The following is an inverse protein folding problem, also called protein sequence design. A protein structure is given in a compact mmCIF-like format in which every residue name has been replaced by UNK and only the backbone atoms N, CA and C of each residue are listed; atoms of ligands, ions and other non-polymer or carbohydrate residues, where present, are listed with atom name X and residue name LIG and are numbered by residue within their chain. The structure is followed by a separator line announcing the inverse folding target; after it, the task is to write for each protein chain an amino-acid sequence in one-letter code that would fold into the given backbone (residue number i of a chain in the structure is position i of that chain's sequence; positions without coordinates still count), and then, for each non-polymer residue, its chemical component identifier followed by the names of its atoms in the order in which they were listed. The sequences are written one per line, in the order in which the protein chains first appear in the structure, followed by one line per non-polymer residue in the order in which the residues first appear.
data_IF_208312619922
#
_entry.id   IF_208312619922
#
_cell.length_a   1.000
_cell.length_b   1.000
_cell.length_c   1.000
_cell.angle_alpha   90.00
_cell.angle_beta   90.00
_cell.angle_gamma   90.00
#
_symmetry.space_group_name_H-M   'P 1'
#
loop_
_entity.id
_entity.type
_entity.pdbx_description
1 polymer ?
#
# COMPACT_ATOMS: atom_id res chain seq x y z
N UNK A 1 9.77 -4.30 -58.73
CA UNK A 1 9.84 -4.46 -57.25
C UNK A 1 11.15 -3.73 -56.37
N UNK A 2 12.25 -4.72 -56.62
CA UNK A 2 13.71 -4.17 -56.47
C UNK A 2 13.69 -3.02 -56.43
N UNK A 3 14.22 -2.47 -57.28
CA UNK A 3 14.48 -0.98 -57.27
C UNK A 3 13.58 -0.18 -56.39
N UNK A 4 12.20 -0.10 -56.16
CA UNK A 4 12.14 0.42 -55.42
C UNK A 4 12.60 0.82 -54.24
N UNK A 5 12.22 -0.68 -53.24
CA UNK A 5 13.06 -1.02 -52.19
C UNK A 5 14.26 -0.40 -52.39
N UNK A 6 14.95 -0.85 -53.38
CA UNK A 6 16.55 0.04 -53.14
C UNK A 6 16.70 1.14 -53.06
N UNK A 7 15.85 2.18 -54.14
CA UNK A 7 15.77 3.59 -53.65
C UNK A 7 15.23 3.63 -52.27
N UNK A 8 14.18 3.24 -51.46
CA UNK A 8 13.57 3.50 -50.40
C UNK A 8 14.49 3.55 -49.11
N UNK A 9 15.60 2.02 -49.10
CA UNK A 9 16.61 2.15 -48.92
C UNK A 9 17.94 2.90 -48.41
N UNK A 10 18.05 3.64 -49.88
CA UNK A 10 18.73 4.87 -49.97
C UNK A 10 18.11 6.02 -49.63
N UNK A 11 17.09 6.13 -50.09
CA UNK A 11 16.63 7.24 -48.74
C UNK A 11 16.75 7.17 -47.42
N UNK A 12 16.30 6.47 -46.78
CA UNK A 12 16.97 5.77 -45.30
C UNK A 12 18.00 6.33 -44.87
N UNK A 13 18.96 5.66 -45.52
CA UNK A 13 20.76 5.65 -45.82
C UNK A 13 20.77 7.11 -45.29
N UNK A 14 20.22 7.69 -46.54
CA UNK A 14 21.07 9.06 -46.36
C UNK A 14 20.23 9.87 -45.38
N UNK A 15 18.85 9.91 -45.38
CA UNK A 15 18.34 10.27 -43.91
C UNK A 15 19.34 10.06 -42.40
N UNK A 16 19.77 9.14 -42.13
CA UNK A 16 20.59 8.34 -41.30
C UNK A 16 22.12 9.20 -40.98
N UNK A 17 21.99 8.99 -42.71
CA UNK A 17 23.81 9.42 -42.49
C UNK A 17 23.79 11.28 -41.88
N UNK A 18 22.43 12.24 -42.71
CA UNK A 18 22.47 13.38 -42.56
C UNK A 18 22.38 13.60 -40.56
N UNK A 19 21.62 12.60 -40.06
CA UNK A 19 21.17 12.98 -39.25
C UNK A 19 22.43 12.39 -37.79
N UNK A 20 23.22 11.79 -38.23
CA UNK A 20 24.19 11.37 -37.48
C UNK A 20 25.46 12.37 -38.04
N UNK A 21 25.98 12.63 -39.13
CA UNK A 21 26.43 13.64 -39.45
C UNK A 21 26.23 15.26 -39.11
N UNK A 22 24.47 16.23 -38.82
CA UNK A 22 24.40 16.87 -38.02
C UNK A 22 24.99 16.90 -36.68
N UNK A 23 24.36 15.66 -35.90
CA UNK A 23 24.58 14.97 -34.40
C UNK A 23 26.53 14.95 -34.73
N UNK A 24 27.11 14.78 -34.97
CA UNK A 24 28.60 14.48 -35.43
C UNK A 24 29.26 15.80 -35.17
N UNK A 25 28.86 16.88 -36.26
CA UNK A 25 29.28 18.47 -36.67
C UNK A 25 28.49 19.19 -35.23
N UNK A 26 27.68 19.02 -34.71
CA UNK A 26 26.85 19.66 -33.60
C UNK A 26 28.09 19.39 -32.26
N UNK A 27 27.73 18.22 -32.20
CA UNK A 27 28.90 17.47 -31.25
C UNK A 27 30.74 18.01 -31.74
N UNK A 28 31.12 18.11 -32.54
CA UNK A 28 32.02 18.73 -32.66
C UNK A 28 32.27 20.78 -32.41
N UNK A 29 31.23 21.07 -32.39
CA UNK A 29 31.19 22.87 -32.53
C UNK A 29 30.93 22.81 -30.58
N UNK A 30 30.40 21.93 -30.42
CA UNK A 30 29.80 21.98 -29.00
C UNK A 30 31.69 21.59 -28.13
N UNK A 31 32.51 20.85 -28.65
CA UNK A 31 33.55 20.27 -28.28
C UNK A 31 34.83 21.63 -28.34
N UNK A 32 34.50 22.12 -29.34
CA UNK A 32 35.28 23.49 -29.76
C UNK A 32 35.22 24.78 -28.73
N UNK A 33 33.71 24.78 -28.78
CA UNK A 33 33.54 25.97 -27.53
C UNK A 33 33.59 25.78 -26.20
N UNK A 34 33.44 24.47 -26.11
CA UNK A 34 33.92 23.70 -24.67
C UNK A 34 35.51 24.53 -24.07
N UNK A 35 36.24 23.60 -25.43
CA UNK A 35 37.73 24.10 -24.93
C UNK A 35 37.90 25.78 -25.10
N UNK A 36 37.22 26.37 -25.69
CA UNK A 36 37.09 27.62 -26.57
C UNK A 36 36.91 28.34 -24.95
N UNK A 37 35.92 28.32 -24.36
CA UNK A 37 35.63 27.94 -22.74
C UNK A 37 36.02 27.45 -21.75
N UNK A 38 37.54 26.89 -22.26
CA UNK A 38 38.08 26.13 -20.86
C UNK A 38 37.95 26.73 -19.32
N UNK A 39 38.53 27.72 -18.84
CA UNK A 39 38.01 28.27 -17.52
C UNK A 39 36.47 27.65 -16.87
N UNK A 40 35.49 27.72 -17.60
CA UNK A 40 34.37 27.86 -17.45
C UNK A 40 33.67 25.76 -17.35
N UNK A 41 34.57 25.44 -18.33
CA UNK A 41 34.18 23.54 -18.59
C UNK A 41 34.96 23.18 -17.52
N UNK A 42 36.51 23.77 -16.92
CA UNK A 42 37.42 22.84 -16.54
C UNK A 42 36.76 22.23 -15.47
N UNK A 43 36.08 23.35 -14.46
CA UNK A 43 35.64 22.87 -13.06
C UNK A 43 33.95 21.78 -13.18
N UNK A 44 33.35 21.90 -14.46
CA UNK A 44 32.68 21.02 -14.73
C UNK A 44 33.06 19.52 -15.26
N UNK A 45 34.35 19.37 -15.58
CA UNK A 45 34.91 18.20 -16.38
C UNK A 45 35.86 17.54 -15.07
N UNK A 46 36.08 18.39 -13.99
CA UNK A 46 37.14 18.34 -13.22
C UNK A 46 35.87 17.77 -11.74
N UNK A 47 34.46 18.34 -12.00
CA UNK A 47 33.41 17.32 -10.29
C UNK A 47 33.19 16.34 -11.06
N UNK A 48 33.72 16.00 -12.49
CA UNK A 48 33.43 14.39 -13.20
C UNK A 48 34.04 13.51 -13.12
N UNK A 49 35.77 14.20 -12.81
CA UNK A 49 36.98 13.51 -12.68
C UNK A 49 37.55 13.20 -13.99
N UNK A 50 37.15 13.73 -14.85
CA UNK A 50 36.93 13.29 -16.47
C UNK A 50 39.26 14.14 -16.30
N UNK A 51 39.04 15.07 -15.76
CA UNK A 51 40.58 15.78 -15.65
C UNK A 51 41.67 14.85 -15.25
N UNK A 52 41.41 14.36 -14.06
CA UNK A 52 41.86 13.04 -13.54
C UNK A 52 42.85 12.04 -14.78
N UNK A 53 41.29 11.77 -14.90
CA UNK A 53 41.49 10.50 -16.39
C UNK A 53 42.50 11.07 -17.54
N UNK A 54 42.70 12.38 -17.65
CA UNK A 54 43.23 12.55 -19.07
C UNK A 54 45.22 13.51 -18.45
N UNK A 55 44.76 13.72 -17.39
CA UNK A 55 45.86 13.96 -16.90
C UNK A 55 46.84 13.03 -16.38
N UNK A 56 46.66 11.80 -15.95
CA UNK A 56 47.27 10.83 -15.63
C UNK A 56 47.95 9.77 -17.20
N UNK A 57 46.74 10.48 -18.22
CA UNK A 57 47.47 9.48 -19.53
C UNK A 57 48.16 10.53 -20.38
N UNK A 58 48.74 11.39 -19.51
CA UNK A 58 49.90 12.82 -19.74
C UNK A 58 49.37 13.53 -21.34
N UNK A 59 47.79 13.35 -21.17
CA UNK A 59 47.24 14.79 -22.41
C UNK A 59 46.78 16.36 -21.63
N UNK A 60 46.53 16.54 -20.67
CA UNK A 60 46.71 17.88 -20.09
C UNK A 60 47.62 18.66 -20.22
N UNK A 61 48.23 19.73 -20.73
CA UNK A 61 49.56 20.73 -20.53
C UNK A 61 48.36 21.71 -19.56
N UNK A 62 49.11 21.90 -18.36
CA UNK A 62 48.82 23.36 -17.79
C UNK A 62 48.97 24.51 -18.34
N UNK A 63 48.68 25.61 -18.40
CA UNK A 63 48.20 27.09 -19.13
C UNK A 63 48.06 26.77 -20.70
N UNK A 64 48.09 25.79 -21.37
CA UNK A 64 47.90 25.91 -22.71
C UNK A 64 47.06 25.03 -23.27
N UNK A 65 45.73 25.59 -23.14
CA UNK A 65 44.64 25.11 -23.77
C UNK A 65 44.65 24.51 -25.32
N UNK A 66 45.44 25.06 -26.14
CA UNK A 66 45.63 24.83 -27.72
C UNK A 66 46.10 23.06 -27.87
N UNK A 67 47.12 23.32 -26.87
CA UNK A 67 48.28 22.02 -26.96
C UNK A 67 47.28 21.14 -26.12
N UNK A 68 46.45 20.98 -25.14
CA UNK A 68 45.63 20.39 -24.54
C UNK A 68 44.79 19.52 -25.33
N UNK A 69 43.79 20.48 -26.10
CA UNK A 69 42.98 20.21 -26.79
C UNK A 69 43.19 19.05 -27.98
N UNK A 70 45.21 19.71 -28.94
CA UNK A 70 45.54 18.70 -30.03
C UNK A 70 45.73 17.44 -29.33
N UNK A 71 46.29 17.20 -28.26
CA UNK A 71 47.13 15.98 -27.70
C UNK A 71 45.75 14.88 -27.68
N UNK A 72 44.29 15.83 -27.04
CA UNK A 72 43.07 14.97 -26.76
C UNK A 72 42.51 14.61 -27.96
N UNK A 73 42.44 15.27 -28.77
CA UNK A 73 41.93 15.04 -30.27
C UNK A 73 42.80 14.00 -31.22
N UNK A 74 44.23 14.03 -30.85
CA UNK A 74 44.49 13.00 -31.37
C UNK A 74 44.51 11.44 -30.56
N UNK A 75 44.69 11.85 -29.73
CA UNK A 75 44.14 10.65 -28.80
C UNK A 75 43.32 9.97 -29.09
N UNK A 76 41.88 10.78 -29.01
CA UNK A 76 41.12 10.40 -29.76
C UNK A 76 40.94 9.39 -30.95
N UNK A 77 41.78 10.47 -32.21
CA UNK A 77 41.38 10.14 -33.18
C UNK A 77 42.39 8.43 -33.62
N UNK A 78 43.39 8.28 -32.87
CA UNK A 78 44.29 6.67 -32.84
C UNK A 78 43.16 6.26 -31.72
N UNK A 79 42.38 6.63 -31.05
CA UNK A 79 41.83 5.51 -30.75
C UNK A 79 40.35 4.83 -31.64
N UNK A 80 39.80 6.22 -32.26
CA UNK A 80 38.73 5.61 -33.72
C UNK A 80 39.53 4.88 -34.44
N UNK A 81 40.64 5.00 -34.59
CA UNK A 81 41.50 4.08 -35.74
C UNK A 81 41.33 2.79 -34.88
N UNK A 82 41.59 2.68 -33.74
CA UNK A 82 42.16 1.44 -33.56
C UNK A 82 40.54 0.23 -33.07
N UNK A 83 39.32 1.71 -32.31
CA UNK A 83 38.32 0.62 -32.52
C UNK A 83 37.59 0.39 -34.21
N UNK A 84 38.43 1.28 -35.02
CA UNK A 84 37.20 1.00 -36.54
C UNK A 84 38.23 0.00 -36.80
N UNK A 85 39.45 -0.41 -36.48
CA UNK A 85 40.52 -1.75 -37.06
C UNK A 85 39.54 -3.12 -36.45
N UNK A 86 39.68 -2.61 -35.05
CA UNK A 86 38.52 -4.19 -34.44
C UNK A 86 37.22 -4.21 -35.39
N UNK A 87 36.62 -3.20 -35.44
CA UNK A 87 35.00 -3.81 -35.94
C UNK A 87 35.15 -3.71 -37.19
N UNK A 88 35.99 -3.93 -37.89
CA UNK A 88 36.82 -4.32 -39.43
C UNK A 88 37.09 -6.29 -39.04
N UNK A 89 38.01 -6.44 -38.44
CA UNK A 89 38.46 -7.47 -37.71
C UNK A 89 37.17 -8.17 -37.50
N UNK A 90 36.32 -7.82 -36.41
CA UNK A 90 34.97 -8.41 -36.01
C UNK A 90 34.12 -8.63 -36.84
N UNK A 91 33.78 -7.89 -38.10
CA UNK A 91 32.94 -7.85 -39.20
C UNK A 91 33.36 -9.00 -39.99
N UNK A 92 34.78 -8.92 -40.25
CA UNK A 92 35.10 -9.78 -41.11
C UNK A 92 35.03 -11.70 -40.36
N UNK A 93 35.46 -11.73 -39.47
CA UNK A 93 35.59 -12.67 -38.40
C UNK A 93 33.66 -13.12 -38.22
N UNK A 94 32.89 -12.22 -37.96
CA UNK A 94 31.54 -12.40 -38.13
C UNK A 94 30.94 -13.26 -39.40
N UNK A 95 31.42 -12.58 -40.73
CA UNK A 95 31.32 -13.40 -42.17
C UNK A 95 31.79 -14.90 -41.80
N UNK A 96 33.22 -14.85 -41.61
CA UNK A 96 33.73 -16.13 -41.53
C UNK A 96 32.90 -17.05 -40.43
N UNK A 97 32.31 -16.60 -39.59
CA UNK A 97 32.04 -17.75 -38.44
C UNK A 97 30.12 -17.56 -39.00
N UNK A 98 29.39 -16.69 -39.76
CA UNK A 98 28.37 -17.43 -40.78
C UNK A 98 28.44 -18.42 -41.62
N UNK A 99 29.41 -17.87 -42.46
CA UNK A 99 29.46 -18.83 -43.86
C UNK A 99 29.83 -20.47 -42.83
N UNK A 100 30.67 -20.59 -41.65
CA UNK A 100 30.56 -21.93 -41.09
C UNK A 100 29.71 -22.17 -40.76
N UNK A 101 28.93 -21.51 -40.04
CA UNK A 101 27.23 -21.75 -38.87
C UNK A 101 26.27 -22.21 -40.10
N UNK A 102 26.12 -21.78 -41.31
CA UNK A 102 25.44 -22.29 -42.19
C UNK A 102 25.49 -23.88 -43.00
N UNK A 103 26.12 -24.20 -41.82
CA UNK A 103 26.25 -26.03 -42.12
C UNK A 103 25.81 -26.84 -40.97
N UNK A 104 25.62 -27.60 -40.76
CA UNK A 104 25.57 -28.67 -39.47
C UNK A 104 26.68 -28.86 -39.06
N UNK A 105 27.23 -29.43 -39.42
CA UNK A 105 29.16 -29.46 -39.28
C UNK A 105 29.62 -28.33 -39.07
N UNK A 106 29.86 -27.06 -39.72
CA UNK A 106 30.48 -25.62 -39.10
C UNK A 106 29.62 -25.02 -37.65
N UNK A 107 28.52 -25.54 -37.69
CA UNK A 107 27.73 -25.28 -36.08
C UNK A 107 28.12 -25.94 -35.43
N UNK A 108 28.22 -27.51 -35.50
CA UNK A 108 28.93 -27.95 -34.16
C UNK A 108 30.57 -27.76 -34.15
N UNK A 109 31.02 -27.60 -34.96
CA UNK A 109 32.95 -26.92 -35.01
C UNK A 109 32.97 -25.82 -34.22
N UNK A 110 31.92 -24.81 -34.64
CA UNK A 110 32.11 -23.58 -34.06
C UNK A 110 31.18 -23.48 -31.99
N UNK A 111 30.25 -24.16 -32.29
CA UNK A 111 29.61 -24.22 -30.46
C UNK A 111 31.21 -25.26 -30.15
N UNK A 112 31.52 -26.08 -30.49
CA UNK A 112 32.91 -26.46 -29.57
C UNK A 112 34.40 -25.20 -29.57
N UNK A 113 34.44 -24.57 -30.40
CA UNK A 113 34.93 -23.37 -30.42
C UNK A 113 34.69 -22.13 -29.06
N UNK A 114 33.89 -21.77 -29.31
CA UNK A 114 33.10 -20.97 -28.31
C UNK A 114 32.86 -21.96 -27.09
N UNK A 115 32.75 -22.77 -27.01
CA UNK A 115 32.73 -23.41 -25.55
C UNK A 115 34.03 -23.48 -24.78
N UNK A 116 34.65 -23.94 -25.35
CA UNK A 116 36.53 -24.23 -25.42
C UNK A 116 36.95 -22.43 -24.85
N UNK A 117 36.49 -21.75 -25.54
CA UNK A 117 36.89 -20.39 -25.09
C UNK A 117 35.99 -19.76 -23.91
N UNK A 118 34.80 -19.80 -23.78
CA UNK A 118 33.37 -19.26 -22.65
C UNK A 118 33.85 -20.27 -21.69
N UNK A 119 34.29 -21.56 -21.06
CA UNK A 119 34.72 -22.31 -20.21
C UNK A 119 35.84 -21.67 -19.06
N UNK A 120 37.12 -21.32 -19.57
CA UNK A 120 38.24 -20.20 -18.65
C UNK A 120 37.67 -19.53 -18.48
N UNK A 121 36.83 -18.57 -19.34
CA UNK A 121 35.57 -17.38 -18.59
C UNK A 121 35.19 -17.65 -17.42
N UNK A 122 33.86 -18.59 -17.79
CA UNK A 122 32.94 -19.06 -16.65
C UNK A 122 34.06 -19.15 -15.49
N UNK A 123 34.81 -20.53 -15.33
CA UNK A 123 35.66 -20.98 -14.56
C UNK A 123 36.45 -19.61 -13.71
N UNK A 124 37.44 -18.52 -14.67
CA UNK A 124 37.52 -17.53 -13.93
C UNK A 124 36.48 -16.17 -12.76
N UNK A 125 35.48 -16.09 -13.90
CA UNK A 125 34.27 -15.61 -13.63
C UNK A 125 34.09 -16.47 -11.95
N UNK A 126 33.56 -17.49 -12.06
CA UNK A 126 33.25 -18.04 -10.91
C UNK A 126 34.17 -18.36 -9.76
N UNK A 127 35.50 -18.22 -9.82
CA UNK A 127 36.38 -17.97 -8.92
C UNK A 127 36.62 -17.04 -8.39
N UNK A 128 36.42 -16.02 -9.55
CA UNK A 128 36.18 -14.36 -8.92
C UNK A 128 35.03 -14.03 -8.05
N UNK A 129 34.00 -14.71 -8.24
CA UNK A 129 32.86 -14.59 -7.46
C UNK A 129 33.34 -15.11 -5.97
N UNK A 130 33.42 -16.49 -6.14
CA UNK A 130 33.63 -17.02 -4.52
C UNK A 130 34.34 -16.53 -3.64
N UNK A 131 35.51 -16.02 -4.39
CA UNK A 131 36.40 -15.05 -4.06
C UNK A 131 36.28 -14.19 -3.38
N UNK A 132 35.52 -12.92 -3.96
CA UNK A 132 34.89 -12.55 -3.83
C UNK A 132 33.93 -12.57 -2.33
N UNK A 133 33.25 -14.02 -2.47
CA UNK A 133 32.33 -13.98 -1.49
C UNK A 133 33.01 -14.44 -0.54
N UNK A 134 34.18 -15.53 -0.44
CA UNK A 134 34.75 -15.82 0.67
C UNK A 134 35.48 -15.02 1.29
N UNK A 135 36.10 -13.88 0.88
CA UNK A 135 36.48 -12.04 1.55
C UNK A 135 35.89 -11.30 2.13
N UNK A 136 34.46 -11.53 2.20
CA UNK A 136 33.56 -11.13 2.47
C UNK A 136 33.57 -9.84 1.38
N UNK A 137 34.15 -9.06 0.43
CA UNK A 137 33.08 -8.70 -0.54
C UNK A 137 32.01 -7.85 -0.37
N UNK A 138 31.29 -7.35 0.38
CA UNK A 138 29.96 -6.75 0.31
C UNK A 138 29.60 -6.62 -0.80
N UNK A 139 28.40 -7.41 -0.96
CA UNK A 139 27.59 -7.59 -2.32
C UNK A 139 27.18 -5.70 -2.77
N UNK A 140 27.38 -5.02 -4.26
CA UNK A 140 26.95 -3.74 -4.16
C UNK A 140 25.51 -3.43 -3.66
N UNK A 141 24.98 -4.50 -3.30
CA UNK A 141 23.60 -4.43 -2.20
C UNK A 141 23.83 -3.76 -1.18
N UNK A 142 24.75 -4.48 -0.38
CA UNK A 142 25.07 -4.94 0.98
C UNK A 142 25.71 -3.40 1.34
N UNK A 143 26.70 -2.71 0.53
CA UNK A 143 27.19 -1.25 0.92
C UNK A 143 26.17 -0.09 0.39
N UNK A 144 25.54 -0.70 -0.85
CA UNK A 144 23.94 0.82 -1.20
C UNK A 144 23.33 0.68 0.35
N UNK A 145 23.10 -0.22 0.71
CA UNK A 145 22.06 -0.27 2.18
C UNK A 145 23.34 0.30 3.32
N UNK A 146 24.03 -0.12 3.70
CA UNK A 146 25.38 0.30 4.32
C UNK A 146 24.92 2.01 3.93
N UNK A 147 25.59 2.29 2.88
CA UNK A 147 25.41 3.78 2.77
C UNK A 147 24.36 4.39 2.62
N UNK A 148 22.78 4.13 2.61
CA UNK A 148 21.55 4.55 3.04
C UNK A 148 21.53 4.33 4.23
N UNK A 149 21.88 3.07 5.12
CA UNK A 149 21.73 3.56 6.32
C UNK A 149 22.95 4.28 6.98
N UNK A 150 23.97 4.70 6.79
CA UNK A 150 24.94 5.82 7.03
C UNK A 150 24.58 7.36 6.29
N UNK A 151 23.99 7.07 5.14
CA UNK A 151 23.74 8.56 4.73
C UNK A 151 22.32 9.06 5.69
N UNK A 152 21.47 7.85 5.90
CA UNK A 152 20.27 8.19 6.81
C UNK A 152 20.41 8.89 8.08
N UNK A 153 21.57 7.64 9.16
CA UNK A 153 21.68 8.05 9.93
C UNK A 153 22.70 9.75 10.45
N UNK A 154 23.49 9.89 9.52
CA UNK A 154 23.88 11.22 9.16
C UNK A 154 23.07 12.35 9.00
N UNK A 155 22.07 11.86 8.00
CA UNK A 155 20.98 13.44 7.39
C UNK A 155 20.38 13.98 8.43
N UNK A 156 19.45 12.19 9.00
CA UNK A 156 18.46 12.73 9.87
C UNK A 156 18.78 12.35 11.46
N UNK A 157 19.88 11.94 11.99
CA UNK A 157 20.17 11.38 13.24
C UNK A 157 19.21 10.85 14.25
N UNK A 158 19.69 10.23 15.51
CA UNK A 158 18.90 9.56 15.98
C UNK A 158 17.72 10.37 16.69
N UNK A 159 18.04 11.67 16.85
CA UNK A 159 17.09 12.61 17.40
C UNK A 159 16.47 13.36 16.38
N UNK A 160 16.21 13.52 15.01
CA UNK A 160 15.11 14.03 14.62
C UNK A 160 13.57 13.02 15.01
N UNK A 161 13.09 13.87 15.17
CA UNK A 161 11.44 13.79 15.61
C UNK A 161 10.92 12.58 14.52
N UNK A 162 11.06 12.97 13.14
CA UNK A 162 10.86 12.66 11.98
C UNK A 162 11.25 11.29 11.61
N UNK A 163 12.63 10.24 12.29
CA UNK A 163 13.15 9.38 12.28
C UNK A 163 12.38 8.55 13.40
N UNK A 164 12.28 8.97 14.29
CA UNK A 164 11.03 8.46 15.24
C UNK A 164 9.65 7.94 14.84
N UNK A 165 9.19 9.06 13.92
CA UNK A 165 7.86 8.84 13.57
C UNK A 165 8.16 8.02 12.40
N UNK A 166 8.65 7.77 11.88
CA UNK A 166 8.90 6.96 10.62
C UNK A 166 9.21 5.70 11.12
N UNK A 167 10.44 5.00 11.92
CA UNK A 167 10.14 3.96 13.03
C UNK A 167 8.76 3.30 13.46
N UNK A 168 8.23 4.55 14.35
CA UNK A 168 7.15 4.05 14.50
C UNK A 168 5.90 3.73 13.73
N UNK A 169 5.81 4.45 12.51
CA UNK A 169 5.22 3.89 11.05
C UNK A 169 5.87 2.36 11.09
N UNK A 170 6.83 2.31 10.71
CA UNK A 170 7.37 0.87 10.21
C UNK A 170 7.18 -0.05 10.96
N UNK A 171 6.92 -0.03 12.76
CA UNK A 171 6.44 -1.24 13.65
C UNK A 171 5.05 -1.22 13.43
N UNK A 172 4.64 -0.04 13.58
CA UNK A 172 3.37 -0.30 13.05
C UNK A 172 2.44 -1.19 12.12
N UNK A 173 3.20 -1.25 10.97
CA UNK A 173 3.39 -1.83 9.73
C UNK A 173 2.98 -3.45 9.36
N UNK A 174 3.59 -3.43 10.64
CA UNK A 174 3.56 -4.91 11.09
C UNK A 174 2.64 -5.83 11.97
N UNK A 175 2.43 -4.71 12.32
CA UNK A 175 1.51 -5.08 13.98
C UNK A 175 -0.01 -5.78 12.69
N UNK A 176 -0.75 -6.78 13.99
CA UNK A 176 -1.69 -7.29 13.58
C UNK A 176 -3.11 -6.58 13.41
N UNK A 177 -3.77 -6.90 12.58
CA UNK A 177 -5.21 -5.95 13.04
C UNK A 177 -5.78 -5.76 14.26
N UNK A 178 -5.21 -6.59 15.25
CA UNK A 178 -5.90 -6.67 16.55
C UNK A 178 -4.73 -6.11 17.59
N UNK A 179 -3.66 -5.72 17.09
CA UNK A 179 -2.55 -5.28 17.97
C UNK A 179 -2.52 -3.90 17.52
N UNK A 180 -2.88 -3.59 16.04
CA UNK A 180 -3.19 -2.08 16.05
C UNK A 180 -4.88 -1.82 16.79
N UNK A 181 -5.91 -2.10 16.77
CA UNK A 181 -6.99 -1.96 17.79
C UNK A 181 -6.85 -1.77 18.62
N UNK A 182 -5.80 -2.81 19.82
CA UNK A 182 -5.25 -2.72 21.16
C UNK A 182 -4.37 -1.33 21.48
N UNK A 183 -3.40 -0.75 19.94
CA UNK A 183 -3.09 -0.05 20.23
C UNK A 183 -3.33 1.28 20.20
N UNK A 184 -4.80 1.82 19.72
CA UNK A 184 -5.49 2.65 19.19
C UNK A 184 -6.80 2.83 19.51
N UNK A 185 -7.34 1.88 20.73
CA UNK A 185 -8.83 1.59 20.91
C UNK A 185 -8.71 1.18 22.61
N UNK A 186 -10.14 1.85 23.44
CA UNK A 186 -9.53 1.15 24.89
C UNK A 186 -10.64 -0.03 24.45
N UNK A 187 -9.58 -1.37 25.12
CA UNK A 187 -10.68 -2.48 25.90
C UNK A 187 -11.85 -2.49 26.65
N UNK A 188 -12.44 -3.06 26.33
CA UNK A 188 -13.36 -2.81 27.48
C UNK A 188 -14.29 -4.28 27.76
N UNK A 189 -14.52 -4.42 28.92
CA UNK A 189 -15.15 -6.09 29.55
C UNK A 189 -16.14 -6.22 28.86
N UNK A 190 -16.73 -7.88 29.01
CA UNK A 190 -18.00 -8.09 28.51
C UNK A 190 -19.13 -7.33 29.03
N UNK A 191 -18.99 -7.18 30.47
CA UNK A 191 -20.29 -6.45 31.14
C UNK A 191 -20.28 -4.72 30.61
N UNK A 192 -19.24 -4.18 30.17
CA UNK A 192 -19.50 -2.64 29.75
C UNK A 192 -20.15 -2.51 28.28
N UNK A 193 -19.42 -3.59 27.78
CA UNK A 193 -19.78 -3.51 26.50
C UNK A 193 -21.45 -4.15 25.79
N UNK A 194 -21.70 -4.95 27.09
CA UNK A 194 -23.29 -5.17 26.77
C UNK A 194 -24.17 -3.91 27.24
N UNK A 195 -23.88 -2.73 28.41
CA UNK A 195 -24.10 -1.97 29.24
C UNK A 195 -24.21 -0.90 27.68
N UNK A 196 -23.11 -0.42 27.15
CA UNK A 196 -22.64 0.17 26.13
C UNK A 196 -23.59 -0.24 24.80
N UNK A 197 -24.07 -1.58 24.23
CA UNK A 197 -24.61 -1.73 23.27
C UNK A 197 -25.84 -1.62 23.90
N UNK A 198 -26.55 -1.83 24.90
CA UNK A 198 -28.14 -1.73 25.19
C UNK A 198 -28.20 -0.27 25.32
N UNK A 199 -28.88 0.42 24.29
CA UNK A 199 -29.27 1.61 23.59
C UNK A 199 -30.05 1.86 22.61
N UNK A 200 -30.86 2.14 22.44
CA UNK A 200 -31.34 2.69 20.78
C UNK A 200 -30.50 2.85 19.61
N UNK A 201 -30.67 2.84 18.63
CA UNK A 201 -29.73 3.12 17.40
C UNK A 201 -29.91 4.67 17.17
N UNK A 202 -29.30 5.49 16.75
CA UNK A 202 -29.87 7.26 16.18
C UNK A 202 -29.07 7.15 14.70
N UNK A 203 -29.97 8.00 14.09
CA UNK A 203 -29.35 8.52 12.56
C UNK A 203 -27.78 9.30 12.79
N UNK A 204 -26.90 8.54 12.29
CA UNK A 204 -25.67 9.45 12.31
C UNK A 204 -24.80 8.60 13.52
N UNK A 205 -25.36 7.87 13.70
CA UNK A 205 -24.18 7.36 15.08
C UNK A 205 -22.79 7.63 14.64
N UNK A 206 -21.90 7.29 15.67
CA UNK A 206 -20.58 7.46 15.63
C UNK A 206 -20.18 6.12 16.65
N UNK A 207 -20.84 5.86 17.71
CA UNK A 207 -20.26 5.09 18.85
C UNK A 207 -20.49 4.06 18.86
N UNK A 208 -19.72 3.04 18.02
CA UNK A 208 -19.83 1.81 17.69
C UNK A 208 -18.65 1.35 18.41
N UNK A 209 -19.06 -0.09 18.83
CA UNK A 209 -18.04 -1.13 19.40
C UNK A 209 -17.83 -1.85 18.16
N UNK A 210 -16.28 -2.27 18.56
CA UNK A 210 -15.37 -3.21 17.40
C UNK A 210 -15.61 -4.81 18.41
N UNK A 211 -15.94 -5.71 17.77
CA UNK A 211 -15.80 -7.08 18.23
C UNK A 211 -14.53 -7.75 17.33
N UNK A 212 -13.68 -8.69 18.24
CA UNK A 212 -12.59 -9.65 17.59
C UNK A 212 -12.95 -11.17 17.99
N UNK A 213 -13.18 -12.02 17.38
CA UNK A 213 -13.69 -13.20 17.70
C UNK A 213 -12.58 -14.22 17.63
N UNK A 214 -12.58 -14.74 17.93
CA UNK A 214 -11.91 -16.43 18.42
C UNK A 214 -10.42 -16.72 17.48
N UNK A 215 -11.48 -16.52 15.90
CA UNK A 215 -10.72 -16.80 14.17
C UNK A 215 -10.11 -15.52 14.01
N UNK A 216 -10.12 -14.64 15.14
CA UNK A 216 -9.45 -13.05 14.66
C UNK A 216 -10.57 -12.24 13.58
N UNK A 217 -11.38 -12.55 13.35
CA UNK A 217 -12.34 -11.82 12.55
C UNK A 217 -12.41 -10.33 12.90
N UNK A 218 -12.80 -9.01 12.53
CA UNK A 218 -13.19 -8.06 13.32
C UNK A 218 -14.58 -7.66 12.44
N UNK A 219 -15.26 -7.17 13.57
CA UNK A 219 -16.70 -6.50 13.23
C UNK A 219 -16.84 -5.43 14.06
N UNK A 220 -18.02 -4.51 12.96
CA UNK A 220 -18.21 -3.72 14.20
C UNK A 220 -19.61 -4.08 14.44
N UNK A 221 -20.00 -3.69 15.93
CA UNK A 221 -21.00 -4.13 16.79
C UNK A 221 -22.06 -3.32 16.51
N UNK A 222 -23.36 -3.54 16.16
CA UNK A 222 -24.31 -2.69 16.44
C UNK A 222 -25.21 -2.83 17.36
N UNK A 223 -25.51 -1.13 17.94
CA UNK A 223 -26.51 -0.73 19.32
C UNK A 223 -27.49 -1.52 19.29
N UNK A 224 -27.77 -2.46 20.04
CA UNK A 224 -28.94 -3.44 20.55
C UNK A 224 -29.60 -3.29 21.28
N UNK A 225 -31.09 -2.43 21.62
CA UNK A 225 -31.38 -2.49 22.77
C UNK A 225 -31.91 -3.47 23.81
N UNK A 226 -32.19 -4.82 22.95
CA UNK A 226 -32.93 -5.87 23.07
C UNK A 226 -31.87 -7.09 23.17
N UNK A 227 -30.17 -6.61 23.79
CA UNK A 227 -29.36 -7.15 23.81
C UNK A 227 -29.49 -8.27 25.45
N UNK A 228 -29.95 -6.96 26.81
CA UNK A 228 -29.91 -7.46 28.16
C UNK A 228 -30.88 -8.43 28.03
N UNK A 229 -31.97 -7.65 27.61
CA UNK A 229 -33.44 -8.71 27.70
C UNK A 229 -33.01 -9.89 27.40
N UNK A 230 -32.70 -10.27 26.03
CA UNK A 230 -32.71 -11.48 25.48
C UNK A 230 -31.38 -12.33 26.05
N UNK A 231 -30.08 -12.16 26.40
CA UNK A 231 -29.72 -12.63 27.13
C UNK A 231 -29.84 -13.20 28.47
N UNK A 232 -30.75 -12.66 29.03
CA UNK A 232 -31.29 -13.04 30.79
C UNK A 232 -32.49 -14.55 30.67
N UNK A 233 -33.15 -13.96 29.16
CA UNK A 233 -33.98 -14.95 28.99
C UNK A 233 -33.17 -16.65 28.29
N UNK A 234 -32.14 -16.40 27.46
CA UNK A 234 -31.30 -17.53 27.25
C UNK A 234 -31.07 -18.38 28.69
N UNK A 235 -30.51 -17.68 28.94
CA UNK A 235 -29.85 -18.14 30.76
C UNK A 235 -30.80 -18.20 31.25
N UNK A 236 -31.76 -18.10 31.59
CA UNK A 236 -33.18 -19.07 32.29
C UNK A 236 -34.10 -19.93 31.78
N UNK A 237 -34.00 -19.75 30.56
CA UNK A 237 -34.81 -20.83 29.67
C UNK A 237 -33.76 -22.05 29.47
N UNK A 238 -32.37 -21.78 29.05
CA UNK A 238 -31.25 -22.74 29.11
C UNK A 238 -31.19 -23.14 27.72
N UNK A 239 -31.57 -22.36 27.07
CA UNK A 239 -31.06 -22.54 25.63
C UNK A 239 -30.18 -22.57 25.13
N UNK A 240 -29.72 -23.54 23.96
CA UNK A 240 -28.58 -23.39 23.46
C UNK A 240 -28.38 -21.87 22.99
N UNK A 241 -26.83 -21.56 23.65
CA UNK A 241 -26.43 -19.99 24.28
C UNK A 241 -25.89 -19.27 22.99
N UNK A 242 -26.82 -19.35 22.02
CA UNK A 242 -26.63 -18.30 21.16
C UNK A 242 -27.70 -17.06 20.99
N UNK A 243 -26.70 -15.78 21.84
CA UNK A 243 -27.34 -14.84 21.96
C UNK A 243 -26.66 -14.17 20.42
N UNK A 244 -27.66 -14.00 19.69
CA UNK A 244 -27.45 -13.50 18.32
C UNK A 244 -26.94 -11.81 18.43
N UNK A 245 -26.15 -10.97 17.75
CA UNK A 245 -25.98 -9.76 17.78
C UNK A 245 -25.78 -9.28 16.15
N UNK A 246 -26.40 -8.37 16.00
CA UNK A 246 -26.04 -7.88 14.60
C UNK A 246 -24.45 -6.94 14.51
N UNK A 247 -24.30 -7.47 13.46
CA UNK A 247 -22.54 -6.87 13.23
C UNK A 247 -22.24 -6.91 11.67
N UNK A 248 -21.07 -5.94 11.63
CA UNK A 248 -20.58 -5.79 10.40
C UNK A 248 -19.28 -6.32 10.24
N UNK A 249 -18.70 -7.51 9.34
CA UNK A 249 -17.50 -7.38 9.59
C UNK A 249 -16.82 -6.48 8.52
N UNK A 250 -15.03 -6.51 9.16
CA UNK A 250 -14.39 -5.63 8.52
C UNK A 250 -13.42 -5.90 7.96
N UNK A 251 -11.97 -5.12 7.82
CA UNK A 251 -10.62 -5.27 7.70
C UNK A 251 -10.00 -4.20 7.89
N UNK A 252 -8.73 -4.18 8.81
CA UNK A 252 -8.07 -2.83 8.87
C UNK A 252 -7.01 -3.31 7.74
N UNK A 253 -6.43 -2.65 7.10
CA UNK A 253 -5.18 -2.74 6.16
C UNK A 253 -4.56 -1.32 6.98
N UNK A 254 -3.31 -1.44 7.22
CA UNK A 254 -2.49 0.03 7.16
C UNK A 254 -1.85 -0.11 5.57
N UNK A 255 -2.55 1.20 5.17
CA UNK A 255 -1.98 0.92 3.75
C UNK A 255 -0.69 2.23 3.76
N UNK A 256 0.17 1.77 3.51
CA UNK A 256 1.33 2.37 3.40
C UNK A 256 0.89 3.01 1.87
N UNK A 257 1.68 4.44 2.08
CA UNK A 257 1.23 4.97 0.61
C UNK A 257 2.52 5.12 0.14
N UNK A 258 2.08 4.67 -1.07
CA UNK A 258 3.44 4.15 -2.17
C UNK A 258 4.04 6.07 -2.43
N UNK A 259 5.21 5.74 -2.68
CA UNK A 259 5.89 6.31 -3.20
C UNK A 259 5.99 7.24 -4.60
N UNK A 260 5.64 8.70 -4.28
CA UNK A 260 5.22 9.15 -5.19
C UNK A 260 6.26 10.14 -5.97
N UNK A 261 7.40 9.89 -6.82
CA UNK A 261 8.48 9.88 -7.23
C UNK A 261 8.37 11.70 -8.42
N UNK A 262 7.21 12.16 -7.42
CA UNK A 262 7.16 13.78 -8.10
C UNK A 262 8.43 14.70 -7.36
N UNK A 263 9.60 15.37 -8.02
CA UNK A 263 10.66 16.06 -7.52
C UNK A 263 11.00 15.53 -6.40
N UNK A 264 12.00 15.35 -5.94
CA UNK A 264 13.29 15.37 -5.37
C UNK A 264 13.27 15.67 -3.77
N UNK A 265 11.40 15.86 -3.32
CA UNK A 265 10.41 15.91 -1.93
C UNK A 265 10.05 14.59 -1.77
N UNK A 266 10.61 13.87 -1.14
CA UNK A 266 9.68 12.67 -0.75
C UNK A 266 8.97 13.43 0.45
N UNK A 267 7.41 13.34 0.04
CA UNK A 267 6.45 14.00 0.73
C UNK A 267 5.86 12.59 1.24
N UNK A 268 5.93 12.09 2.28
CA UNK A 268 5.54 10.81 3.13
C UNK A 268 4.00 11.86 3.02
N UNK A 269 3.29 11.16 3.06
CA UNK A 269 1.39 11.56 3.33
C UNK A 269 1.49 10.66 4.76
N UNK A 270 0.62 11.34 5.62
CA UNK A 270 0.12 10.24 7.02
C UNK A 270 0.01 8.74 6.51
N UNK A 271 0.24 7.71 7.25
CA UNK A 271 -0.71 6.66 6.61
C UNK A 271 -1.85 6.91 7.45
N UNK A 272 -3.05 6.07 6.11
CA UNK A 272 -4.25 5.75 6.62
C UNK A 272 -4.48 4.81 6.77
N UNK A 273 -5.11 4.23 8.23
CA UNK A 273 -5.96 3.00 8.73
C UNK A 273 -6.89 3.19 7.74
N UNK A 274 -6.92 2.44 7.07
CA UNK A 274 -7.88 2.01 5.78
C UNK A 274 -9.09 0.67 6.23
N UNK A 275 -10.24 0.72 6.77
CA UNK A 275 -11.11 0.53 7.21
C UNK A 275 -12.25 -0.12 5.56
N UNK A 276 -11.57 -1.82 5.51
CA UNK A 276 -12.65 -1.74 4.37
C UNK A 276 -13.49 -2.56 4.94
N UNK A 277 -15.23 -2.82 4.69
CA UNK A 277 -16.24 -3.45 5.22
C UNK A 277 -16.29 -4.64 4.44
N UNK A 278 -15.95 -5.70 4.54
CA UNK A 278 -16.49 -6.84 3.77
C UNK A 278 -17.80 -6.95 3.55
N UNK A 279 -18.64 -7.04 1.64
CA UNK A 279 -19.71 -7.60 1.99
C UNK A 279 -19.44 -8.95 2.18
N UNK A 280 -21.04 -9.41 2.98
CA UNK A 280 -21.33 -10.95 2.91
C UNK A 280 -21.26 -11.80 2.25
N UNK A 281 -20.04 -12.98 1.91
CA UNK A 281 -20.40 -13.77 0.71
C UNK A 281 -21.27 -14.33 0.47
N UNK A 282 -22.02 -14.88 1.49
CA UNK A 282 -23.21 -15.75 1.21
C UNK A 282 -24.74 -15.13 0.81
N UNK A 283 -24.48 -13.88 0.35
CA UNK A 283 -25.70 -13.25 -0.18
C UNK A 283 -25.37 -13.17 -1.96
N UNK A 284 -25.92 -14.26 -2.55
CA UNK A 284 -26.43 -14.51 -3.84
C UNK A 284 -27.42 -13.66 -4.34
N UNK A 285 -27.20 -12.60 -5.28
CA UNK A 285 -28.49 -11.31 -5.70
C UNK A 285 -29.82 -12.32 -6.25
N UNK A 286 -30.42 -12.23 -5.86
CA UNK A 286 -31.77 -12.42 -6.87
C UNK A 286 -32.82 -12.08 -6.05
N UNK A 287 -33.09 -11.31 -4.41
CA UNK A 287 -34.21 -11.21 -4.28
C UNK A 287 -34.47 -9.45 -4.28
N UNK A 288 -34.97 -8.91 -4.40
CA UNK A 288 -35.84 -7.87 -4.49
C UNK A 288 -35.87 -6.77 -2.84
N UNK A 289 -35.43 -8.01 -2.03
CA UNK A 289 -35.74 -8.07 -0.21
C UNK A 289 -34.62 -7.90 0.34
N UNK A 290 -33.17 -6.83 -0.51
CA UNK A 290 -31.93 -6.54 0.40
C UNK A 290 -31.97 -5.97 1.17
N UNK A 291 -32.75 -5.58 2.42
CA UNK A 291 -32.85 -4.36 3.32
C UNK A 291 -30.98 -4.90 4.15
N UNK A 292 -30.15 -5.87 4.18
CA UNK A 292 -28.60 -5.72 4.90
C UNK A 292 -28.24 -6.48 4.25
N UNK A 293 -26.90 -5.98 3.33
CA UNK A 293 -26.06 -6.23 2.64
C UNK A 293 -24.60 -6.85 3.09
N UNK A 294 -24.64 -6.28 4.17
CA UNK A 294 -23.27 -5.82 5.00
C UNK A 294 -23.80 -6.52 6.72
N UNK A 295 -24.62 -6.71 6.77
CA UNK A 295 -24.89 -7.02 8.34
C UNK A 295 -24.68 -8.74 8.30
N UNK A 296 -24.36 -8.76 9.26
CA UNK A 296 -24.37 -10.47 10.08
C UNK A 296 -24.93 -10.93 11.21
N UNK A 297 -25.24 -11.92 10.95
CA UNK A 297 -25.00 -12.03 13.18
C UNK A 297 -24.47 -13.09 13.20
N UNK A 298 -23.68 -12.41 14.28
CA UNK A 298 -22.61 -13.63 15.01
C UNK A 298 -23.07 -13.69 16.57
N UNK A 299 -22.61 -15.12 17.06
CA UNK A 299 -23.04 -15.06 18.41
C UNK A 299 -21.99 -14.44 19.49
N UNK A 300 -22.65 -13.95 20.11
CA UNK A 300 -22.08 -12.37 21.02
C UNK A 300 -20.87 -13.10 21.68
N UNK A 301 -21.20 -14.82 22.08
CA UNK A 301 -19.94 -15.36 22.89
C UNK A 301 -18.92 -15.48 22.17
N UNK A 302 -19.08 -15.73 20.53
CA UNK A 302 -17.50 -15.93 20.15
C UNK A 302 -16.55 -14.65 19.80
N UNK A 303 -17.01 -13.78 20.10
CA UNK A 303 -16.68 -12.23 20.11
C UNK A 303 -15.48 -12.74 21.71
N UNK A 304 -14.02 -12.52 21.14
CA UNK A 304 -13.19 -12.44 22.14
C UNK A 304 -12.30 -11.06 22.85
N UNK A 305 -12.80 -10.16 22.08
CA UNK A 305 -11.93 -8.49 22.57
C UNK A 305 -13.12 -7.90 22.08
N UNK A 306 -13.05 -6.87 23.21
CA UNK A 306 -13.90 -5.66 22.35
C UNK A 306 -13.36 -4.18 22.75
N UNK A 307 -13.49 -3.25 21.50
CA UNK A 307 -12.67 -2.44 21.40
C UNK A 307 -13.76 -1.11 21.48
N UNK A 308 -13.37 0.27 22.04
CA UNK A 308 -14.03 1.31 21.85
C UNK A 308 -13.11 2.29 21.06
N UNK A 309 -13.43 3.01 20.09
CA UNK A 309 -12.37 3.40 19.25
C UNK A 309 -12.39 4.96 20.29
N UNK A 310 -10.75 5.47 19.76
CA UNK A 310 -10.95 6.74 21.13
C UNK A 310 -10.74 7.78 20.07
N UNK A 311 -11.69 8.35 20.36
CA UNK A 311 -12.41 9.91 19.17
C UNK A 311 -11.71 10.73 18.47
N UNK A 312 -10.71 10.61 19.58
CA UNK A 312 -9.27 11.86 19.19
C UNK A 312 -8.06 11.25 18.47
N UNK A 313 -8.15 9.73 18.34
CA UNK A 313 -7.31 9.07 17.52
C UNK A 313 -7.46 8.59 16.44
N UNK A 314 -6.69 8.93 15.12
CA UNK A 314 -6.55 8.33 14.11
C UNK A 314 -7.81 8.27 12.87
N UNK A 315 -7.30 7.61 11.85
CA UNK A 315 -9.24 8.27 10.82
C UNK A 315 -10.05 7.10 11.37
N UNK A 316 -10.42 6.25 12.28
CA UNK A 316 -11.24 5.22 12.43
C UNK A 316 -12.50 5.92 12.56
N UNK A 317 -12.35 7.17 13.36
CA UNK A 317 -13.67 7.57 13.67
C UNK A 317 -14.60 8.19 12.43
N UNK A 318 -13.54 8.92 11.29
CA UNK A 318 -13.98 8.60 10.20
C UNK A 318 -14.94 8.16 9.28
N UNK A 319 -14.45 7.02 9.30
CA UNK A 319 -14.80 5.76 8.60
C UNK A 319 -16.19 4.96 9.70
N UNK A 320 -16.19 5.24 10.76
CA UNK A 320 -16.91 4.71 11.56
C UNK A 320 -18.23 5.94 11.69
N UNK A 321 -18.19 7.23 11.38
CA UNK A 321 -19.11 7.88 11.36
C UNK A 321 -19.65 8.05 10.25
N UNK A 322 -19.08 7.56 9.07
CA UNK A 322 -19.77 7.32 7.99
C UNK A 322 -21.03 6.37 7.81
N UNK A 323 -20.60 5.21 8.46
CA UNK A 323 -21.19 4.14 8.47
C UNK A 323 -22.40 4.38 9.26
N UNK A 324 -23.07 5.08 10.38
CA UNK A 324 -24.27 5.10 11.28
C UNK A 324 -25.20 6.39 10.02
N UNK A 325 -24.43 6.63 8.50
CA UNK A 325 -25.14 7.85 8.01
C UNK A 325 -25.95 7.24 6.71
N UNK A 326 -25.20 5.29 6.72
CA UNK A 326 -25.80 4.62 5.38
C UNK A 326 -27.09 4.60 5.17
N UNK A 327 -27.99 3.94 4.32
CA UNK A 327 -28.92 3.39 4.62
C UNK A 327 -28.94 2.13 4.89
N UNK A 328 -28.40 0.88 4.77
CA UNK A 328 -28.62 0.32 5.62
C UNK A 328 -28.43 0.22 6.86
N UNK A 329 -27.86 1.05 7.66
CA UNK A 329 -28.01 1.03 9.08
C UNK A 329 -29.05 2.24 9.18
N UNK A 330 -29.81 2.94 8.65
CA UNK A 330 -30.85 3.48 8.53
C UNK A 330 -32.13 2.38 8.48
N UNK A 331 -32.06 1.73 7.76
CA UNK A 331 -32.89 0.69 7.85
C UNK A 331 -33.36 -0.62 9.08
N UNK A 332 -31.49 -0.66 10.09
CA UNK A 332 -31.27 -1.41 11.29
C UNK A 332 -32.17 -0.88 12.20
N UNK A 333 -31.86 0.79 11.95
CA UNK A 333 -32.61 1.92 13.10
C UNK A 333 -33.68 1.33 13.13
N UNK A 334 -34.84 1.60 12.17
CA UNK A 334 -36.09 1.62 12.07
C UNK A 334 -37.03 0.42 12.80
N UNK A 335 -36.23 -0.68 11.90
CA UNK A 335 -36.51 -2.20 12.60
C UNK A 335 -36.22 -2.46 13.93
N UNK A 336 -35.45 -2.15 14.46
CA UNK A 336 -34.56 -1.94 16.14
C UNK A 336 -35.85 -1.52 16.91
N UNK A 337 -35.93 -0.05 16.48
CA UNK A 337 -36.50 0.87 17.29
C UNK A 337 -37.92 0.69 17.23
N UNK A 338 -38.36 0.11 16.27
CA UNK A 338 -39.99 -0.11 16.78
C UNK A 338 -39.93 -1.64 17.38
N UNK A 339 -39.34 -2.69 16.89
CA UNK A 339 -39.40 -3.93 18.05
C UNK A 339 -39.20 -3.34 19.40
N UNK A 340 -38.41 -2.74 19.49
CA UNK A 340 -37.95 -2.74 21.01
C UNK A 340 -39.37 -2.14 21.70
N UNK A 341 -40.12 -0.83 21.12
CA UNK A 341 -41.26 -0.08 21.46
C UNK A 341 -42.10 -1.26 21.59
N UNK A 342 -42.49 -1.66 20.34
CA UNK A 342 -43.85 -2.90 20.33
C UNK A 342 -43.35 -3.70 21.25
N UNK A 343 -42.57 -4.04 21.72
CA UNK A 343 -41.79 -5.48 22.96
C UNK A 343 -42.31 -4.73 24.04
N UNK A 344 -41.72 -3.21 24.24
CA UNK A 344 -42.27 -3.12 25.47
C UNK A 344 -43.95 -2.32 25.84
N UNK A 345 -44.30 -2.27 24.72
CA UNK A 345 -45.92 -1.99 24.87
C UNK A 345 -46.93 -3.23 25.09
N UNK A 346 -46.34 -4.54 24.85
CA UNK A 346 -46.89 -5.76 24.72
C UNK A 346 -46.72 -6.18 26.14
N UNK A 347 -45.42 -5.89 26.68
CA UNK A 347 -45.62 -6.29 28.53
C UNK A 347 -46.02 -5.13 29.04
N UNK A 348 -46.16 -3.70 29.02
CA UNK A 348 -46.96 -2.93 29.59
C UNK A 348 -48.36 -3.23 29.25
N UNK A 349 -49.27 -3.29 28.19
CA UNK A 349 -50.85 -4.39 27.90
C UNK A 349 -50.97 -5.72 28.88
N UNK A 350 -49.59 -6.08 29.00
CA UNK A 350 -49.89 -7.54 29.82
C UNK A 350 -50.39 -6.83 31.28
N UNK A 351 -49.53 -6.16 31.52
CA UNK A 351 -49.75 -5.52 33.14
C UNK A 351 -50.82 -5.22 33.42
N UNK A 352 -51.44 -4.62 32.28
CA UNK A 352 -53.38 -3.88 32.44
C UNK A 352 -54.13 -4.76 32.71
N UNK A 353 -53.80 -6.17 32.30
CA UNK A 353 -54.64 -7.13 32.02
C UNK A 353 -55.42 -8.42 33.00
N UNK A 354 -55.08 -7.56 34.69
CA UNK A 354 -55.50 -8.49 35.82
C UNK A 354 -55.24 -9.69 36.14
N UNK A 355 -53.27 -9.75 36.57
CA UNK A 355 -52.48 -10.53 36.24
C UNK A 355 -52.33 -11.20 37.94
N UNK A 356 -52.27 -12.37 37.94
CA UNK A 356 -51.69 -13.07 39.13
C UNK A 356 -50.44 -12.34 39.60
N UNK A 357 -50.25 -12.04 40.72
CA UNK A 357 -48.81 -11.34 42.21
C UNK A 357 -47.70 -11.74 41.14
N UNK A 358 -47.46 -13.04 40.93
CA UNK A 358 -46.19 -14.10 40.61
C UNK A 358 -46.12 -13.28 39.22
N UNK A 359 -46.88 -13.69 37.86
CA UNK A 359 -46.55 -13.22 36.59
C UNK A 359 -46.42 -11.34 36.33
N UNK A 360 -47.12 -10.93 37.51
CA UNK A 360 -46.91 -8.97 37.50
C UNK A 360 -45.30 -8.76 37.62
N UNK A 361 -44.66 -9.75 39.15
CA UNK A 361 -43.31 -9.85 39.46
C UNK A 361 -42.27 -9.44 37.77
N UNK A 362 -42.77 -10.88 37.20
CA UNK A 362 -41.97 -11.52 36.25
C UNK A 362 -42.19 -10.52 34.80
N UNK A 363 -43.17 -9.69 34.71
CA UNK A 363 -43.43 -9.13 33.69
C UNK A 363 -42.96 -7.54 34.53
N UNK A 364 -42.48 -7.14 35.56
CA UNK A 364 -41.96 -5.84 35.97
C UNK A 364 -40.58 -6.21 35.66
N UNK A 365 -39.95 -6.89 35.72
CA UNK A 365 -38.62 -7.59 35.95
C UNK A 365 -38.17 -7.33 34.76
N UNK A 366 -38.72 -8.05 33.93
CA UNK A 366 -38.93 -7.71 32.73
C UNK A 366 -38.68 -6.58 31.38
N UNK A 367 -39.38 -5.39 32.08
CA UNK A 367 -40.06 -4.20 31.94
C UNK A 367 -38.71 -3.37 32.29
N UNK A 368 -37.89 -3.93 33.46
CA UNK A 368 -36.73 -3.05 33.66
C UNK A 368 -35.59 -3.48 33.12
N UNK A 369 -35.17 -5.17 32.65
CA UNK A 369 -34.52 -5.31 31.44
C UNK A 369 -34.73 -4.19 30.04
N UNK A 370 -35.48 -4.32 29.69
CA UNK A 370 -35.90 -3.45 28.69
C UNK A 370 -35.45 -1.53 28.99
N UNK A 371 -34.48 -2.02 29.43
CA UNK A 371 -34.26 0.12 29.84
C UNK A 371 -32.72 0.43 28.65
N UNK A 372 -32.99 0.82 27.95
CA UNK A 372 -32.24 1.21 26.79
C UNK A 372 -32.12 2.85 27.62
N UNK A 373 -30.09 3.12 27.80
CA UNK A 373 -29.48 4.31 28.20
C UNK A 373 -29.95 5.52 27.65
N UNK A 374 -30.74 5.18 26.27
CA UNK A 374 -30.68 6.23 24.86
C UNK A 374 -32.49 6.50 25.13
N UNK A 375 -33.19 5.72 25.85
CA UNK A 375 -34.78 6.05 25.29
C UNK A 375 -35.72 7.17 25.37
N UNK A 376 -35.31 8.56 26.50
CA UNK A 376 -35.67 9.21 26.37
C UNK A 376 -35.74 10.32 25.32
N UNK A 377 -34.40 10.04 24.80
CA UNK A 377 -33.66 11.23 23.99
C UNK A 377 -34.44 10.46 22.65
N UNK A 378 -34.42 9.26 22.19
CA UNK A 378 -35.19 8.15 21.29
C UNK A 378 -37.00 8.90 21.13
N UNK A 379 -37.27 8.60 21.90
CA UNK A 379 -38.95 9.38 22.01
C UNK A 379 -38.99 10.48 21.81
N UNK A 380 -38.18 11.67 22.72
CA UNK A 380 -38.28 12.51 21.89
C UNK A 380 -37.93 13.11 20.13
N UNK A 381 -37.02 12.13 20.10
CA UNK A 381 -36.55 12.42 18.47
C UNK A 381 -37.90 12.18 17.78
N UNK A 382 -38.65 11.06 17.81
CA UNK A 382 -39.38 10.65 17.39
C UNK A 382 -40.76 11.54 17.60
N UNK A 383 -41.06 11.86 18.54
CA UNK A 383 -42.87 12.88 18.97
C UNK A 383 -42.25 14.13 18.25
N UNK A 384 -40.93 14.32 17.77
CA UNK A 384 -40.54 15.96 17.47
C UNK A 384 -41.54 15.91 16.08
N UNK A 385 -42.39 16.50 15.57
CA UNK A 385 -42.99 16.28 14.04
C UNK A 385 -41.98 17.14 13.16
N UNK A 386 -40.73 17.83 13.63
CA UNK A 386 -40.25 18.84 12.65
C UNK A 386 -38.71 18.23 12.45
N UNK A 387 -38.41 17.97 13.22
CA UNK A 387 -36.47 17.49 13.04
C UNK A 387 -36.44 16.46 11.46
N UNK A 388 -37.66 15.93 11.75
CA UNK A 388 -37.10 14.90 10.51
C UNK A 388 -37.13 14.99 8.80
N UNK A 389 -37.06 16.23 8.86
CA UNK A 389 -37.11 17.13 7.79
C UNK A 389 -37.26 16.11 6.48
N UNK A 390 -37.76 15.43 6.66
CA UNK A 390 -38.17 13.99 4.97
C UNK A 390 -39.27 14.60 4.45
N UNK A 391 -38.92 15.81 3.50
CA UNK A 391 -39.64 16.13 2.70
C UNK A 391 -39.93 15.12 1.74
N UNK A 392 -41.66 14.16 2.14
CA UNK A 392 -41.68 13.10 1.26
C UNK A 392 -42.25 14.24 0.05
N UNK A 393 -41.28 14.03 -1.06
CA UNK A 393 -41.39 14.24 -2.41
C UNK A 393 -40.76 13.03 -3.21
#
# INVERSE_FOLDING_TARGET
MNTILTFLNGFVQYRRGKQTGLAGLLGLIIFVLAVYRWDITYPILESLKIIDFFDNLGLIYEGEPGTTLYAIMLFLSRAAIVIMFFLAVALILSLFLMIIGSSKLGQNLLAYVVLTIMIPLLIVWMLGYYIAYCFGFRTKKEKAEESYENWHQETFGEHSDRYKEEQLKYEESRLSPSDLLKKYCTTYYIEDTISHLNRLPIFGDTVFMLGETYDGSLYILMPDPLLKYNRKMDIEYRRDYSTPIKAVPFTVKNVVLEKKDDSNIMKYRPEKMVISLKKNPEYNVNSELIKYEFLVDIDFWDIKSFYMPDIDIKDIKHYISSFGKRNDYRIYLEDKVEKYFSQKQHLLNFLYRDISSEKFQEVTNDLKELNATNEDIVKMINDSPKILGVNNE
#
